data_IF_176730889113
#
_entry.id   IF_176730889113
#
_cell.length_a   1.000
_cell.length_b   1.000
_cell.length_c   1.000
_cell.angle_alpha   90.00
_cell.angle_beta   90.00
_cell.angle_gamma   90.00
#
_symmetry.space_group_name_H-M   'P 1'
#
loop_
_entity.id
_entity.type
_entity.pdbx_description
1 polymer ?
#
# COMPACT_ATOMS: atom_id res chain seq x y z
N UNK A 1 -0.23 -10.24 -12.81
CA UNK A 1 0.89 -9.85 -11.75
C UNK A 1 1.25 -8.28 -12.12
N UNK A 2 1.34 -7.51 -10.62
CA UNK A 2 1.79 -6.10 -10.68
C UNK A 2 3.18 -5.83 -11.00
N UNK A 3 3.29 -4.33 -11.68
CA UNK A 3 4.47 -4.03 -11.80
C UNK A 3 5.02 -3.34 -10.70
N UNK A 4 6.10 -4.06 -9.51
CA UNK A 4 5.99 -3.50 -8.44
C UNK A 4 7.58 -2.66 -8.07
N UNK A 5 7.86 -2.60 -9.16
CA UNK A 5 9.39 -1.36 -9.83
C UNK A 5 8.45 -0.49 -9.79
N UNK A 6 7.43 -0.06 -10.72
CA UNK A 6 6.72 0.75 -11.18
C UNK A 6 5.84 1.88 -9.91
N UNK A 7 5.25 0.90 -9.21
CA UNK A 7 4.15 0.74 -8.32
C UNK A 7 5.48 1.77 -7.20
N UNK A 8 6.49 1.40 -6.62
CA UNK A 8 7.68 1.70 -5.85
C UNK A 8 7.71 3.54 -6.55
N UNK A 9 8.53 3.62 -7.51
CA UNK A 9 8.48 4.57 -8.25
C UNK A 9 7.50 5.68 -8.22
N UNK A 10 6.50 4.87 -8.54
CA UNK A 10 5.70 5.98 -8.55
C UNK A 10 4.94 6.82 -7.11
N UNK A 11 5.09 5.51 -5.89
CA UNK A 11 4.86 5.98 -4.73
C UNK A 11 5.91 6.95 -4.13
N UNK A 12 7.43 6.60 -4.35
CA UNK A 12 8.26 7.29 -4.34
C UNK A 12 8.27 9.21 -4.70
N UNK A 13 7.47 9.32 -6.16
CA UNK A 13 7.55 10.58 -5.95
C UNK A 13 6.00 11.62 -5.44
N UNK A 14 5.07 10.67 -4.93
CA UNK A 14 4.46 11.61 -3.85
C UNK A 14 4.35 11.34 -2.44
N UNK A 15 5.66 11.46 -1.84
CA UNK A 15 5.64 11.47 -0.73
C UNK A 15 4.62 12.53 -0.07
N UNK A 16 4.01 12.43 1.34
CA UNK A 16 3.26 12.95 1.88
C UNK A 16 3.25 12.87 3.58
N UNK A 17 3.33 14.34 4.37
CA UNK A 17 3.47 13.68 5.53
C UNK A 17 2.06 12.90 6.59
N UNK A 18 2.34 12.08 7.28
CA UNK A 18 1.67 11.41 8.57
C UNK A 18 0.04 12.38 8.77
N UNK A 19 -0.96 11.79 8.33
CA UNK A 19 -2.83 12.01 7.96
C UNK A 19 -2.50 12.79 7.13
N UNK A 20 -1.86 13.01 6.11
CA UNK A 20 -1.94 14.24 5.00
C UNK A 20 -1.94 13.04 3.51
N UNK A 21 -1.87 11.96 4.14
CA UNK A 21 -1.64 10.99 3.12
C UNK A 21 -2.83 11.03 1.83
N UNK A 22 -3.18 12.23 1.29
CA UNK A 22 -4.37 11.85 0.37
C UNK A 22 -4.10 10.86 -1.10
N UNK A 23 -2.97 11.71 -1.70
CA UNK A 23 -2.50 11.26 -2.98
C UNK A 23 -2.21 9.36 -2.72
N UNK A 24 -0.93 9.51 -2.03
CA UNK A 24 -0.97 8.17 -1.09
C UNK A 24 -1.69 7.19 -1.45
N UNK A 25 -2.94 7.21 -0.50
CA UNK A 25 -3.82 6.93 -0.28
C UNK A 25 -5.07 6.41 -1.58
N UNK A 26 -5.47 7.62 -2.00
CA UNK A 26 -5.98 7.48 -4.10
C UNK A 26 -5.44 6.12 -4.94
N UNK A 27 -3.60 6.65 -4.92
CA UNK A 27 -2.62 5.70 -5.06
C UNK A 27 -3.26 4.02 -4.95
N UNK A 28 -3.01 3.83 -3.49
CA UNK A 28 -2.66 2.72 -3.09
C UNK A 28 -4.45 1.78 -3.13
N UNK A 29 -5.53 3.31 -3.29
CA UNK A 29 -6.89 2.33 -2.71
C UNK A 29 -7.40 1.68 -4.72
N UNK A 30 -6.61 2.35 -5.62
CA UNK A 30 -6.96 1.97 -7.71
C UNK A 30 -5.84 0.73 -7.40
N UNK A 31 -5.33 0.35 -6.96
CA UNK A 31 -4.13 -0.98 -7.02
C UNK A 31 -4.89 -1.84 -6.26
N UNK A 32 -5.66 -1.47 -4.99
CA UNK A 32 -6.22 -2.56 -3.82
C UNK A 32 -7.38 -2.87 -4.92
N UNK A 33 -8.36 -1.81 -5.04
CA UNK A 33 -9.60 -1.93 -5.54
C UNK A 33 -9.78 -2.71 -7.26
N UNK A 34 -8.24 -2.88 -8.06
CA UNK A 34 -8.63 -3.42 -9.15
C UNK A 34 -7.84 -4.70 -9.15
N UNK A 35 -6.93 -5.46 -7.61
CA UNK A 35 -6.84 -6.66 -7.43
C UNK A 35 -7.73 -7.07 -6.62
N UNK A 36 -8.94 -6.68 -6.23
CA UNK A 36 -9.56 -7.19 -5.27
C UNK A 36 -10.92 -7.24 -5.97
N UNK A 37 -10.89 -6.45 -7.03
CA UNK A 37 -12.52 -6.34 -7.87
C UNK A 37 -13.24 -7.66 -8.29
N UNK A 38 -14.20 -8.13 -7.16
CA UNK A 38 -15.09 -9.52 -7.57
C UNK A 38 -15.08 -10.71 -6.75
N UNK A 39 -13.96 -10.32 -5.67
CA UNK A 39 -14.07 -11.05 -4.80
C UNK A 39 -14.96 -10.60 -3.68
N UNK A 40 -15.93 -11.86 -3.59
CA UNK A 40 -16.33 -11.77 -2.34
C UNK A 40 -16.39 -12.19 -0.93
N UNK A 41 -14.83 -12.83 -0.94
CA UNK A 41 -14.37 -12.54 0.82
C UNK A 41 -12.99 -11.79 0.88
N UNK A 42 -13.13 -10.52 0.61
CA UNK A 42 -12.32 -9.34 0.57
C UNK A 42 -13.51 -7.98 0.94
N UNK A 43 -12.86 -7.08 2.36
CA UNK A 43 -13.13 -6.65 2.55
C UNK A 43 -12.92 -4.85 2.48
N UNK A 44 -13.09 -4.01 2.07
CA UNK A 44 -12.22 -2.68 2.05
C UNK A 44 -13.18 -1.82 2.94
N UNK A 45 -12.12 -1.35 4.34
CA UNK A 45 -12.27 -0.07 5.03
C UNK A 45 -11.52 0.92 4.88
N UNK A 46 -12.05 2.25 4.93
CA UNK A 46 -10.76 3.25 5.23
C UNK A 46 -10.95 3.81 6.65
N UNK A 47 -10.17 4.57 7.19
CA UNK A 47 -10.06 5.64 7.97
C UNK A 47 -8.95 6.94 7.92
N UNK A 48 -9.57 7.86 7.84
CA UNK A 48 -9.12 9.21 6.98
C UNK A 48 -8.14 9.07 5.98
N UNK A 49 -6.99 8.44 5.81
CA UNK A 49 -5.77 8.26 4.75
C UNK A 49 -5.43 6.66 4.89
N UNK A 50 -5.73 6.09 6.10
CA UNK A 50 -5.52 4.75 6.03
C UNK A 50 -6.46 3.63 5.60
N UNK A 51 -6.03 2.41 5.10
CA UNK A 51 -6.66 1.74 4.82
C UNK A 51 -6.80 0.07 5.41
N UNK A 52 -7.95 -0.10 5.19
CA UNK A 52 -8.03 -2.00 6.21
C UNK A 52 -8.63 -2.76 4.63
N UNK A 53 -7.64 -3.80 4.71
CA UNK A 53 -8.88 -4.82 3.53
C UNK A 53 -8.32 -6.16 4.20
N UNK A 54 -9.50 -6.45 4.90
CA UNK A 54 -10.05 -8.03 5.43
C UNK A 54 -9.96 -8.69 4.12
N UNK A 55 -9.27 -10.24 4.33
CA UNK A 55 -9.52 -10.92 3.59
C UNK A 55 -10.02 -11.99 4.36
N UNK A 56 -11.03 -13.21 4.34
CA UNK A 56 -12.04 -13.77 5.14
C UNK A 56 -11.33 -15.07 4.26
N UNK A 57 -10.88 -16.17 5.13
CA UNK A 57 -10.19 -17.17 4.84
C UNK A 57 -11.34 -18.33 4.80
N UNK A 58 -10.99 -19.35 4.11
CA UNK A 58 -11.89 -20.37 4.09
C UNK A 58 -12.30 -21.08 5.42
N UNK A 59 -11.15 -21.80 6.09
CA UNK A 59 -11.72 -22.14 6.92
C UNK A 59 -10.54 -21.47 8.61
N UNK A 60 -11.09 -20.00 8.84
CA UNK A 60 -10.18 -19.16 9.62
C UNK A 60 -10.28 -19.88 10.68
N UNK A 61 -9.34 -20.05 11.40
CA UNK A 61 -8.60 -20.23 13.48
C UNK A 61 -8.23 -18.86 13.86
N UNK A 62 -7.38 -18.66 13.09
CA UNK A 62 -6.89 -17.21 13.62
C UNK A 62 -7.10 -15.76 12.51
N UNK A 63 -6.65 -14.99 12.79
CA UNK A 63 -5.86 -13.33 12.12
C UNK A 63 -4.76 -13.44 11.99
N UNK A 64 -4.21 -12.88 10.59
CA UNK A 64 -2.95 -12.67 10.66
C UNK A 64 -2.67 -11.05 10.27
N UNK A 65 -2.49 -10.02 11.05
CA UNK A 65 -2.13 -8.87 10.54
C UNK A 65 -0.88 -8.75 10.35
N UNK A 66 -1.05 -7.57 8.51
CA UNK A 66 0.37 -7.19 8.10
C UNK A 66 0.22 -5.22 7.97
N UNK A 67 1.09 -4.61 9.29
CA UNK A 67 0.78 -3.21 9.20
C UNK A 67 1.77 -2.90 8.35
N UNK A 68 1.48 -1.33 7.25
CA UNK A 68 2.67 -0.36 6.83
C UNK A 68 2.19 0.75 6.82
N UNK A 69 3.07 1.48 7.36
CA UNK A 69 3.01 2.57 7.37
C UNK A 69 3.39 3.43 5.62
N UNK A 70 2.41 4.29 5.66
CA UNK A 70 2.26 4.87 4.24
C UNK A 70 3.13 6.54 3.94
N UNK A 71 3.58 6.95 4.82
CA UNK A 71 3.63 8.30 5.13
C UNK A 71 4.98 8.59 4.53
N UNK A 72 5.85 9.71 4.20
CA UNK A 72 7.09 10.37 3.48
C UNK A 72 7.26 11.71 4.88
N UNK A 73 8.56 11.94 4.66
CA UNK A 73 9.53 12.63 5.56
C UNK A 73 9.55 14.07 5.26
N UNK A 74 9.99 15.37 5.93
CA UNK A 74 9.60 16.66 5.90
C UNK A 74 11.51 16.60 5.17
N UNK A 75 11.81 16.24 4.25
CA UNK A 75 13.32 16.24 3.85
C UNK A 75 13.03 16.89 2.40
N UNK A 76 14.24 17.42 1.97
CA UNK A 76 14.29 17.73 0.89
C UNK A 76 14.91 16.94 0.00
N UNK A 77 14.43 16.11 -0.77
CA UNK A 77 15.41 14.73 -2.07
C UNK A 77 16.53 15.83 -2.54
N UNK A 78 17.63 14.93 -2.15
CA UNK A 78 19.01 15.21 -3.19
C UNK A 78 19.43 13.98 -4.14
N UNK A 79 18.84 13.26 -4.32
CA UNK A 79 19.14 11.88 -5.08
C UNK A 79 19.51 12.16 -6.57
N UNK A 80 18.92 12.95 -7.30
CA UNK A 80 19.09 13.12 -8.48
C UNK A 80 18.41 11.76 -9.68
N UNK A 81 17.38 11.27 -8.88
CA UNK A 81 16.77 10.10 -9.31
C UNK A 81 15.90 10.63 -10.47
N UNK A 82 15.50 10.11 -11.31
CA UNK A 82 14.39 9.78 -12.65
C UNK A 82 12.88 10.35 -12.12
N UNK A 83 12.90 9.34 -10.32
CA UNK A 83 11.81 9.33 -9.70
C UNK A 83 11.79 10.23 -8.57
N UNK A 84 12.34 10.69 -8.79
CA UNK A 84 12.49 11.50 -7.27
C UNK A 84 11.33 12.41 -6.62
N UNK A 85 11.05 13.18 -5.86
CA UNK A 85 10.09 13.48 -5.18
C UNK A 85 9.61 14.47 -6.05
N UNK A 86 8.40 14.37 -6.52
CA UNK A 86 7.50 15.58 -7.06
C UNK A 86 7.08 16.53 -6.20
N UNK A 87 6.92 16.42 -4.59
CA UNK A 87 6.53 17.18 -3.97
C UNK A 87 7.55 18.35 -3.13
N UNK A 88 7.64 19.04 -2.77
CA UNK A 88 8.65 19.68 -2.80
C UNK A 88 8.96 19.95 -1.19
N UNK A 89 10.05 19.62 -0.10
CA UNK A 89 10.10 19.61 0.95
C UNK A 89 10.08 18.23 1.36
N UNK A 90 9.41 17.06 1.09
CA UNK A 90 9.12 15.90 1.31
C UNK A 90 9.54 15.27 0.54
N UNK A 91 10.37 13.42 1.35
CA UNK A 91 10.94 12.66 0.40
C UNK A 91 10.24 11.12 1.38
N UNK A 92 9.98 10.21 0.53
CA UNK A 92 10.37 8.88 0.98
C UNK A 92 11.92 8.01 1.44
N UNK A 93 12.65 8.86 2.54
CA UNK A 93 13.86 8.93 2.97
C UNK A 93 13.52 7.15 3.85
N UNK A 94 12.85 7.06 4.41
CA UNK A 94 12.81 5.88 5.67
C UNK A 94 12.59 4.61 4.97
N UNK A 95 11.49 4.45 3.45
CA UNK A 95 11.50 3.27 2.85
C UNK A 95 10.18 2.78 3.08
N UNK A 96 9.20 3.55 3.57
CA UNK A 96 7.57 3.66 3.53
C UNK A 96 7.40 3.09 1.83
N UNK A 97 8.11 3.79 0.80
CA UNK A 97 7.17 3.86 -0.66
C UNK A 97 7.58 1.86 -1.22
N UNK A 98 9.11 1.61 -0.40
CA UNK A 98 9.16 0.21 -0.35
C UNK A 98 8.23 -1.00 0.03
N UNK A 99 8.12 -0.42 1.53
CA UNK A 99 7.16 -1.65 2.07
C UNK A 99 5.87 -1.36 1.64
N UNK A 100 5.00 -0.29 1.68
CA UNK A 100 3.92 -0.41 0.52
C UNK A 100 3.74 -1.02 -0.48
N UNK A 101 5.07 -1.40 -1.53
CA UNK A 101 5.20 -1.87 -2.75
C UNK A 101 5.08 -3.80 -2.08
N UNK A 102 5.78 -3.78 -1.09
CA UNK A 102 5.93 -5.34 -0.86
C UNK A 102 4.41 -5.38 -0.18
N UNK A 103 3.95 -4.91 0.73
CA UNK A 103 2.40 -5.17 1.44
C UNK A 103 1.43 -5.21 -0.11
N UNK A 104 1.72 -4.52 -1.13
CA UNK A 104 0.73 -4.81 -2.26
C UNK A 104 0.92 -6.33 -2.70
N UNK A 105 2.21 -6.35 -2.57
CA UNK A 105 2.84 -7.74 -3.01
C UNK A 105 1.97 -8.97 -2.18
N UNK A 106 2.52 -8.49 -1.06
CA UNK A 106 1.32 -9.56 -0.39
C UNK A 106 0.03 -9.90 -0.87
N UNK A 107 -0.80 -8.83 -1.14
CA UNK A 107 -2.28 -8.90 -0.83
C UNK A 107 -2.44 -9.57 -2.72
N UNK A 108 -1.28 -9.43 -3.52
CA UNK A 108 -1.72 -10.16 -4.81
C UNK A 108 -1.66 -11.32 -4.96
N UNK A 109 -0.38 -12.15 -3.56
CA UNK A 109 -0.65 -13.24 -3.58
C UNK A 109 -1.76 -13.48 -2.52
N UNK A 110 -2.15 -13.12 -1.94
CA UNK A 110 -3.19 -13.57 -0.66
C UNK A 110 -4.70 -13.73 -1.68
N UNK A 111 -4.74 -12.99 -2.93
CA UNK A 111 -6.14 -12.82 -3.15
C UNK A 111 -6.29 -13.61 -4.29
N UNK A 112 -4.73 -14.08 -4.68
CA UNK A 112 -4.73 -15.14 -6.24
C UNK A 112 -5.77 -16.66 -5.69
N UNK A 113 -5.69 -16.70 -4.61
CA UNK A 113 -6.41 -18.24 -4.13
C UNK A 113 -6.91 -17.54 -2.91
N UNK A 114 -8.29 -18.06 -2.02
CA UNK A 114 -8.66 -17.28 -0.97
C UNK A 114 -8.14 -18.45 0.09
N UNK A 115 -7.08 -17.62 1.05
CA UNK A 115 -6.39 -18.11 2.46
C UNK A 115 -7.01 -18.92 3.24
N UNK A 116 -6.68 -19.99 3.70
CA UNK A 116 -7.15 -20.82 4.94
C UNK A 116 -7.66 -19.57 6.21
N UNK A 117 -6.79 -19.16 6.76
CA UNK A 117 -7.38 -18.15 7.96
C UNK A 117 -7.47 -16.98 7.30
N UNK A 118 -8.13 -15.81 8.40
CA UNK A 118 -8.00 -14.26 8.14
C UNK A 118 -6.72 -13.88 7.66
N UNK A 119 -6.53 -12.66 6.94
CA UNK A 119 -6.03 -11.67 7.18
C UNK A 119 -6.55 -10.11 6.79
N UNK A 120 -5.48 -9.33 7.67
CA UNK A 120 -5.69 -8.07 7.62
C UNK A 120 -4.78 -7.24 7.23
N UNK A 121 -4.64 -6.49 5.90
CA UNK A 121 -3.59 -5.09 6.11
C UNK A 121 -4.21 -4.04 6.24
#
# INVERSE_FOLDING_TARGET
>A
MLDYLNIRRDLHQIPEIGLEEYKTHAYLMQVIDDLTAGLDFVEIRTWRTGILVFIKGSSPDKTIGWRTDIDGLPIVEDTGLDFASTHEGRMHACGHDMHMTVALGLLEQAVSAQPTHNLLF
#
